data_IF_317529338238
#
_entry.id   IF_317529338238
#
_cell.length_a   1.000
_cell.length_b   1.000
_cell.length_c   1.000
_cell.angle_alpha   90.00
_cell.angle_beta   90.00
_cell.angle_gamma   90.00
#
_symmetry.space_group_name_H-M   'P 1'
#
loop_
_entity.id
_entity.type
_entity.pdbx_description
1 polymer ?
#
# COMPACT_ATOMS: atom_id res chain seq x y z
N UNK A 1 -37.74 -7.07 30.89
CA UNK A 1 -36.51 -8.35 30.34
C UNK A 1 -36.42 -7.56 29.25
N UNK A 2 -35.48 -6.74 28.99
CA UNK A 2 -34.73 -5.91 27.99
C UNK A 2 -33.20 -6.25 27.58
N UNK A 3 -32.86 -6.96 26.85
CA UNK A 3 -31.11 -7.87 26.69
C UNK A 3 -30.78 -6.32 25.76
N UNK A 4 -29.96 -5.10 26.13
CA UNK A 4 -29.37 -4.95 25.29
C UNK A 4 -28.34 -5.43 24.40
N UNK A 5 -29.04 -5.41 23.22
CA UNK A 5 -27.40 -5.81 22.08
C UNK A 5 -26.95 -5.04 21.83
N UNK A 6 -25.75 -4.88 22.57
CA UNK A 6 -24.56 -4.63 22.24
C UNK A 6 -24.12 -4.50 20.86
N UNK A 7 -24.60 -4.27 19.67
CA UNK A 7 -24.10 -4.17 18.74
C UNK A 7 -22.44 -3.70 18.92
N UNK A 8 -21.32 -4.19 19.42
CA UNK A 8 -20.02 -4.38 19.57
C UNK A 8 -19.90 -3.71 18.12
N UNK A 9 -19.57 -2.24 17.65
CA UNK A 9 -19.06 -1.83 16.43
C UNK A 9 -17.75 -2.99 16.24
N UNK A 10 -18.28 -3.47 15.25
CA UNK A 10 -16.69 -4.69 14.39
C UNK A 10 -16.11 -3.36 14.13
N UNK A 11 -15.05 -3.98 14.75
CA UNK A 11 -14.07 -2.92 14.04
C UNK A 11 -13.47 -3.73 12.48
N UNK A 12 -14.23 -3.39 11.79
CA UNK A 12 -13.75 -3.22 10.09
C UNK A 12 -12.37 -2.61 10.11
N UNK A 13 -11.85 -3.19 10.73
CA UNK A 13 -10.17 -3.13 10.38
C UNK A 13 -10.57 -3.85 9.56
N UNK A 14 -10.78 -2.24 8.47
CA UNK A 14 -10.22 -2.57 6.91
C UNK A 14 -8.96 -2.73 6.49
N UNK A 15 -8.74 -3.93 6.99
CA UNK A 15 -7.45 -5.03 6.68
C UNK A 15 -7.29 -4.44 5.37
N UNK A 16 -6.57 -3.10 5.02
CA UNK A 16 -5.82 -3.55 3.59
C UNK A 16 -4.34 -4.40 4.17
N UNK A 17 -4.69 -5.39 4.89
CA UNK A 17 -3.59 -6.60 5.36
C UNK A 17 -3.67 -7.48 4.03
N UNK A 18 -2.98 -7.57 2.73
CA UNK A 18 -2.57 -8.30 2.04
C UNK A 18 -1.31 -8.21 1.00
N UNK A 19 -1.32 -6.78 0.77
CA UNK A 19 -0.09 -6.17 0.24
C UNK A 19 1.14 -6.65 1.29
N UNK A 20 2.01 -7.42 1.62
CA UNK A 20 3.37 -7.89 1.78
C UNK A 20 4.12 -6.81 1.73
N UNK A 21 5.18 -6.04 1.95
CA UNK A 21 6.16 -5.06 1.41
C UNK A 21 6.55 -5.53 0.89
N UNK A 22 6.44 -4.98 -0.71
CA UNK A 22 6.98 -5.57 -2.15
C UNK A 22 6.29 -5.14 -2.96
N UNK A 23 6.11 -6.07 -4.33
CA UNK A 23 5.64 -5.98 -5.68
C UNK A 23 4.73 -6.94 -6.01
N UNK A 24 3.49 -6.55 -6.01
CA UNK A 24 2.42 -7.61 -6.88
C UNK A 24 2.15 -6.90 -8.29
N UNK A 25 1.73 -8.07 -9.13
CA UNK A 25 1.93 -8.02 -10.49
C UNK A 25 0.43 -8.85 -10.86
N UNK A 26 0.01 -8.15 -11.40
CA UNK A 26 -1.60 -9.46 -11.66
C UNK A 26 -1.68 -9.09 -13.65
N UNK A 27 -1.69 -9.96 -14.28
CA UNK A 27 -1.18 -9.79 -15.60
C UNK A 27 -3.04 -10.84 -16.50
N UNK A 28 -3.91 -10.91 -15.39
CA UNK A 28 -4.81 -11.02 -16.01
C UNK A 28 -5.61 -9.68 -16.60
N UNK A 29 -5.80 -9.80 -18.70
CA UNK A 29 -5.87 -8.65 -18.62
C UNK A 29 -5.00 -7.36 -18.92
N UNK A 30 -5.28 -6.16 -18.73
CA UNK A 30 -5.03 -4.92 -18.55
C UNK A 30 -4.01 -4.70 -17.41
N UNK A 31 -2.48 -5.41 -17.99
CA UNK A 31 -1.42 -5.52 -16.97
C UNK A 31 -1.57 -4.44 -15.66
N UNK A 32 -1.44 -4.61 -13.88
CA UNK A 32 -1.05 -3.90 -12.98
C UNK A 32 -0.39 -4.27 -12.22
N UNK A 33 0.74 -2.92 -11.96
CA UNK A 33 1.46 -3.79 -10.40
C UNK A 33 1.35 -2.38 -9.57
N UNK A 34 1.12 -3.08 -8.36
CA UNK A 34 1.34 -2.68 -6.83
C UNK A 34 2.57 -3.11 -6.25
N UNK A 35 2.94 -1.52 -5.70
CA UNK A 35 4.31 -1.75 -5.12
C UNK A 35 3.78 -1.05 -3.29
N UNK A 36 4.28 -1.55 -2.59
CA UNK A 36 4.20 -1.28 -0.95
C UNK A 36 5.86 -1.03 -0.93
N UNK A 37 6.01 -0.06 -0.84
CA UNK A 37 7.12 0.50 0.03
C UNK A 37 7.45 0.02 1.23
N UNK A 38 8.70 0.14 2.02
CA UNK A 38 9.03 -0.34 3.45
C UNK A 38 8.97 1.02 4.30
N UNK A 39 8.36 2.29 3.73
CA UNK A 39 7.97 3.46 4.04
C UNK A 39 6.57 3.01 4.60
N UNK A 40 5.89 2.17 4.05
CA UNK A 40 4.32 2.30 3.53
C UNK A 40 4.03 3.41 2.65
N UNK A 41 4.65 3.71 1.62
CA UNK A 41 4.24 4.14 -0.14
C UNK A 41 3.64 3.00 -0.64
N UNK A 42 2.42 3.42 -1.10
CA UNK A 42 2.24 2.64 -2.09
C UNK A 42 1.85 3.35 -3.47
N UNK A 43 2.52 2.87 -4.48
CA UNK A 43 2.52 3.34 -5.61
C UNK A 43 1.53 2.36 -6.39
N UNK A 44 0.62 2.17 -7.52
CA UNK A 44 0.11 1.45 -8.22
C UNK A 44 0.19 2.30 -9.67
N UNK A 45 0.15 0.97 -10.75
CA UNK A 45 0.87 1.23 -12.47
C UNK A 45 0.22 0.55 -13.07
N UNK A 46 -0.72 0.84 -13.99
CA UNK A 46 -1.18 0.40 -15.27
C UNK A 46 -1.20 0.64 -16.42
N UNK A 47 -1.14 -0.84 -17.25
CA UNK A 47 -0.49 -0.90 -18.77
C UNK A 47 0.77 -1.05 -18.26
N UNK A 48 0.85 -1.61 -19.88
CA UNK A 48 2.30 -2.78 -19.85
C UNK A 48 3.52 -1.81 -19.48
N UNK A 49 4.06 -0.92 -20.54
CA UNK A 49 4.38 0.44 -20.46
C UNK A 49 4.69 1.03 -18.77
N UNK A 50 3.60 1.02 -18.00
CA UNK A 50 3.62 1.75 -16.50
C UNK A 50 4.41 0.45 -15.48
N UNK A 51 3.83 -0.69 -15.57
CA UNK A 51 4.31 -2.00 -14.56
C UNK A 51 5.94 -2.15 -15.58
N UNK A 52 6.09 -2.03 -16.52
CA UNK A 52 7.75 -2.07 -16.86
C UNK A 52 9.05 -1.20 -15.77
N UNK A 53 8.02 0.09 -16.18
CA UNK A 53 8.90 1.42 -15.41
C UNK A 53 8.91 0.96 -13.98
N UNK A 54 7.82 0.80 -13.64
CA UNK A 54 7.49 0.15 -11.93
C UNK A 54 8.64 -0.57 -11.53
N UNK A 55 8.52 -1.80 -12.18
CA UNK A 55 9.47 -2.77 -12.02
C UNK A 55 10.73 -2.60 -12.25
N UNK A 56 11.19 -1.80 -13.27
CA UNK A 56 12.28 -1.40 -13.23
C UNK A 56 13.14 -0.64 -12.41
N UNK A 57 12.68 -0.02 -11.53
CA UNK A 57 12.88 1.13 -10.26
C UNK A 57 13.18 0.61 -9.03
N UNK A 58 11.76 -0.08 -8.65
CA UNK A 58 11.60 -0.36 -7.19
C UNK A 58 12.11 -1.63 -6.90
N UNK A 59 12.59 -1.42 -5.41
CA UNK A 59 13.60 -2.84 -5.13
C UNK A 59 12.65 -3.24 -3.69
N UNK A 60 12.17 -4.41 -3.24
CA UNK A 60 11.62 -4.49 -2.36
C UNK A 60 12.39 -4.59 -1.17
N UNK A 61 11.60 -3.78 0.25
CA UNK A 61 12.88 -4.17 1.24
C UNK A 61 13.99 -2.45 0.98
N UNK A 62 13.95 -1.53 -0.16
CA UNK A 62 14.77 -0.95 0.37
C UNK A 62 13.69 0.59 -0.26
N UNK A 63 13.85 1.59 0.56
CA UNK A 63 12.58 2.92 0.27
C UNK A 63 13.78 3.67 -0.49
N UNK A 64 12.92 3.96 -1.60
CA UNK A 64 13.71 5.19 -2.47
C UNK A 64 13.63 6.83 -2.34
N UNK A 65 12.49 6.52 -1.41
CA UNK A 65 11.79 7.80 -0.85
C UNK A 65 13.01 8.56 0.10
N UNK A 66 14.04 8.92 -0.23
CA UNK A 66 14.97 10.31 0.04
C UNK A 66 13.94 10.81 1.13
N UNK A 67 14.21 10.12 2.55
CA UNK A 67 13.35 10.75 3.41
C UNK A 67 13.95 12.66 3.52
N UNK A 68 13.16 13.40 2.92
CA UNK A 68 13.38 15.03 3.70
C UNK A 68 12.52 14.95 4.46
N UNK A 69 12.84 14.95 5.97
CA UNK A 69 12.26 14.81 6.83
C UNK A 69 13.13 16.41 7.22
N UNK A 70 12.00 17.27 6.13
CA UNK A 70 12.12 18.78 6.33
C UNK A 70 10.52 18.74 7.25
N UNK A 71 11.28 19.12 8.86
CA UNK A 71 10.76 19.71 9.73
C UNK A 71 9.59 19.08 10.93
N UNK A 72 9.92 18.69 11.58
CA UNK A 72 9.66 19.29 12.64
C UNK A 72 9.43 20.79 12.39
N UNK A 73 7.72 21.21 12.55
CA UNK A 73 7.06 22.73 12.78
C UNK A 73 6.58 21.74 14.40
N UNK A 74 7.25 21.89 15.53
CA UNK A 74 6.20 22.60 16.77
C UNK A 74 5.70 24.35 16.27
N UNK A 75 4.67 24.78 16.13
CA UNK A 75 4.24 25.70 16.66
C UNK A 75 2.85 26.42 16.57
#
# INVERSE_FOLDING_TARGET
MGVLSAVGSDPQTVTVTGITPGLQIQCEGVPVADWLCACGHHERARGRAAVIRLTARVRVGVCPHTTTDEGRAVS
#
